data_IF_097655058963
#
_entry.id   IF_097655058963
#
_cell.length_a   1.000
_cell.length_b   1.000
_cell.length_c   1.000
_cell.angle_alpha   90.00
_cell.angle_beta   90.00
_cell.angle_gamma   90.00
#
_symmetry.space_group_name_H-M   'P 1'
#
loop_
_entity.id
_entity.type
_entity.pdbx_description
1 polymer ?
#
# COMPACT_ATOMS: atom_id res chain seq x y z
N UNK A 1 -17.41 -4.11 -16.09
CA UNK A 1 -16.57 -2.87 -15.62
C UNK A 1 -15.46 -2.86 -16.81
N UNK A 2 -14.84 -1.84 -17.36
CA UNK A 2 -13.46 -2.05 -18.42
C UNK A 2 -12.44 -1.09 -17.75
N UNK A 3 -11.44 -2.01 -18.07
CA UNK A 3 -10.31 -1.66 -17.82
C UNK A 3 -9.84 -0.81 -18.62
N UNK A 4 -9.83 -0.73 -19.80
CA UNK A 4 -9.03 0.13 -20.97
C UNK A 4 -8.96 1.75 -20.47
N UNK A 5 -9.18 2.05 -20.29
CA UNK A 5 -9.65 3.95 -20.31
C UNK A 5 -8.68 3.86 -19.13
N UNK A 6 -8.38 3.76 -17.87
CA UNK A 6 -8.10 3.12 -16.47
C UNK A 6 -6.30 3.03 -16.87
N UNK A 7 -6.21 2.02 -17.80
CA UNK A 7 -5.00 1.42 -18.28
C UNK A 7 -4.27 2.54 -19.25
N UNK A 8 -5.20 3.47 -20.00
CA UNK A 8 -4.41 4.06 -20.97
C UNK A 8 -4.25 5.37 -20.09
N UNK A 9 -4.84 5.64 -19.38
CA UNK A 9 -4.22 6.94 -17.95
C UNK A 9 -3.10 6.41 -17.33
N UNK A 10 -2.90 5.49 -16.61
CA UNK A 10 -1.92 5.21 -15.83
C UNK A 10 -0.62 5.14 -17.23
N UNK A 11 -0.66 4.16 -18.54
CA UNK A 11 0.37 4.77 -19.48
C UNK A 11 0.71 5.81 -19.92
N UNK A 12 -0.02 6.63 -19.56
CA UNK A 12 0.16 8.26 -20.53
C UNK A 12 0.66 9.23 -19.07
N UNK A 13 0.17 8.84 -17.95
CA UNK A 13 0.80 9.95 -16.72
C UNK A 13 1.66 8.80 -15.59
N UNK A 14 2.14 7.63 -16.08
CA UNK A 14 2.84 7.12 -15.58
C UNK A 14 3.31 7.69 -14.11
N UNK A 15 2.03 7.15 -12.98
CA UNK A 15 1.75 8.02 -11.75
C UNK A 15 2.99 7.12 -11.01
N UNK A 16 2.84 7.83 -10.00
CA UNK A 16 3.86 7.13 -8.49
C UNK A 16 3.08 6.56 -7.53
N UNK A 17 3.69 5.35 -7.49
CA UNK A 17 2.87 4.40 -7.18
C UNK A 17 3.78 3.82 -5.52
N UNK A 18 3.34 4.33 -4.24
CA UNK A 18 3.98 3.63 -2.94
C UNK A 18 3.58 2.81 -2.65
N UNK A 19 4.31 1.70 -2.80
CA UNK A 19 3.90 0.03 -1.94
C UNK A 19 4.73 -0.24 -0.95
N UNK A 20 3.93 -0.49 0.01
CA UNK A 20 4.81 -1.14 1.39
C UNK A 20 4.43 -2.72 1.23
N UNK A 21 5.27 -3.53 0.71
CA UNK A 21 4.76 -4.89 0.25
C UNK A 21 5.27 -5.65 1.19
N UNK A 22 5.09 -6.83 0.56
CA UNK A 22 5.73 -8.28 1.68
C UNK A 22 7.04 -8.41 0.85
N UNK A 23 7.70 -9.13 1.64
CA UNK A 23 9.05 -9.70 0.49
C UNK A 23 8.59 -10.48 -0.13
N UNK A 24 7.75 -11.75 -0.04
CA UNK A 24 7.44 -12.89 -0.93
C UNK A 24 7.42 -12.13 -2.14
N UNK A 25 6.34 -10.81 -2.26
CA UNK A 25 5.95 -10.41 -3.72
C UNK A 25 5.70 -9.47 -4.01
N UNK A 26 6.91 -8.49 -3.27
CA UNK A 26 7.00 -6.99 -3.68
C UNK A 26 8.08 -7.14 -5.16
N UNK A 27 8.97 -7.94 -5.46
CA UNK A 27 9.25 -8.28 -7.10
C UNK A 27 8.38 -7.99 -8.05
N UNK A 28 7.80 -8.91 -8.07
CA UNK A 28 6.61 -9.18 -8.88
C UNK A 28 5.16 -7.59 -8.50
N UNK A 29 5.17 -7.40 -7.44
CA UNK A 29 4.39 -6.16 -7.50
C UNK A 29 4.82 -4.80 -7.91
N UNK A 30 6.10 -4.62 -7.88
CA UNK A 30 7.05 -3.74 -8.97
C UNK A 30 7.00 -3.95 -10.27
N UNK A 31 6.98 -5.41 -10.77
CA UNK A 31 7.09 -5.57 -12.11
C UNK A 31 5.88 -5.41 -12.79
N UNK A 32 4.87 -5.77 -12.17
CA UNK A 32 3.25 -5.81 -12.80
C UNK A 32 3.03 -3.82 -12.75
N UNK A 33 3.38 -2.89 -11.83
CA UNK A 33 3.04 -1.62 -11.83
C UNK A 33 4.14 -1.53 -12.97
N UNK A 34 4.83 -1.67 -13.56
CA UNK A 34 6.07 -1.46 -14.61
C UNK A 34 5.38 -1.55 -15.69
N UNK A 35 4.75 -2.59 -15.88
CA UNK A 35 4.15 -3.53 -16.82
C UNK A 35 3.14 -2.86 -17.24
N UNK A 36 2.03 -2.05 -16.47
CA UNK A 36 0.94 -1.47 -16.95
C UNK A 36 1.21 -0.03 -16.94
N UNK A 37 2.62 0.65 -16.77
CA UNK A 37 2.89 2.05 -17.28
C UNK A 37 2.77 2.89 -16.31
N UNK A 38 3.21 2.48 -14.80
CA UNK A 38 2.93 2.79 -13.64
C UNK A 38 4.63 3.06 -13.06
N UNK A 39 5.01 4.12 -12.31
CA UNK A 39 6.30 4.39 -11.89
C UNK A 39 6.44 3.68 -10.21
N UNK A 40 6.47 2.44 -9.37
CA UNK A 40 6.23 2.15 -8.30
C UNK A 40 7.68 2.19 -7.44
N UNK A 41 7.53 3.29 -6.39
CA UNK A 41 8.65 3.18 -5.17
C UNK A 41 8.42 1.79 -4.22
N UNK A 42 8.96 0.92 -3.86
CA UNK A 42 9.21 0.14 -2.69
C UNK A 42 9.73 0.40 -1.54
N UNK A 43 9.40 1.63 -1.67
CA UNK A 43 10.13 2.24 0.10
C UNK A 43 9.27 1.76 1.05
N UNK A 44 9.72 1.44 2.38
CA UNK A 44 9.39 0.99 3.34
C UNK A 44 10.19 1.41 4.56
N UNK A 45 11.28 2.40 4.90
CA UNK A 45 11.68 2.57 6.19
C UNK A 45 11.55 3.81 6.80
N UNK A 46 10.39 3.71 7.97
CA UNK A 46 9.74 4.65 8.81
C UNK A 46 10.34 6.25 8.27
N UNK A 47 11.50 6.28 8.51
CA UNK A 47 12.01 7.76 8.50
C UNK A 47 12.12 8.72 6.71
N UNK A 48 11.71 7.40 6.03
CA UNK A 48 11.33 8.45 5.18
C UNK A 48 9.87 8.62 4.24
N UNK A 49 8.87 7.44 5.10
CA UNK A 49 7.77 7.12 4.74
C UNK A 49 6.95 8.82 4.41
N UNK A 50 7.06 9.67 5.38
CA UNK A 50 6.37 10.74 4.90
C UNK A 50 6.66 11.98 3.80
N UNK A 51 7.87 11.91 3.23
CA UNK A 51 8.24 12.11 2.26
C UNK A 51 7.66 11.76 0.94
N UNK A 52 8.21 10.03 0.67
CA UNK A 52 7.86 9.27 -0.74
C UNK A 52 6.25 9.27 -0.53
N UNK A 53 5.66 9.15 0.34
CA UNK A 53 4.09 9.21 0.39
C UNK A 53 3.28 10.40 -0.18
N UNK A 54 4.34 11.52 0.29
CA UNK A 54 3.80 12.58 0.07
C UNK A 54 3.60 13.00 -1.51
N UNK A 55 4.77 12.05 -2.22
CA UNK A 55 5.33 12.94 -3.60
C UNK A 55 3.99 11.75 -4.13
N UNK A 56 3.36 10.44 -3.57
CA UNK A 56 2.84 9.50 -4.22
C UNK A 56 1.47 9.98 -5.17
N UNK A 57 1.05 9.23 -6.35
CA UNK A 57 -0.65 9.36 -6.65
C UNK A 57 -1.16 8.45 -6.23
N UNK A 58 -0.90 7.32 -5.72
CA UNK A 58 -1.26 6.39 -4.23
C UNK A 58 -0.76 5.41 -3.99
N UNK A 59 -1.39 4.88 -2.69
CA UNK A 59 -0.13 4.45 -1.59
C UNK A 59 -0.98 3.09 -1.44
N UNK A 60 -0.62 2.17 -1.62
CA UNK A 60 -0.59 0.42 -1.43
C UNK A 60 0.00 -0.17 0.13
N UNK A 61 -0.61 -0.71 0.64
CA UNK A 61 -0.27 -0.85 2.13
C UNK A 61 -0.89 -2.43 2.10
N UNK A 62 0.49 -3.19 2.21
CA UNK A 62 0.24 -5.03 2.39
C UNK A 62 0.84 -5.20 3.39
N UNK A 63 0.35 -6.07 4.38
CA UNK A 63 0.61 -6.27 5.80
C UNK A 63 1.54 -7.80 5.87
N UNK A 64 1.25 -8.15 4.58
CA UNK A 64 1.92 -9.90 4.87
C UNK A 64 3.51 -9.51 5.07
N UNK A 65 4.39 -10.72 6.06
CA UNK A 65 5.73 -10.53 6.27
C UNK A 65 5.95 -9.59 7.26
N UNK A 66 5.26 -9.11 8.41
CA UNK A 66 5.16 -7.89 9.00
C UNK A 66 6.32 -7.91 10.27
N UNK A 67 6.61 -6.76 10.44
CA UNK A 67 7.34 -6.44 11.88
C UNK A 67 6.97 -5.17 12.53
N UNK A 68 7.60 -4.50 13.24
CA UNK A 68 7.32 -3.23 13.96
C UNK A 68 7.49 -1.60 13.37
N UNK A 69 8.92 -1.88 12.06
CA UNK A 69 9.11 -1.02 11.62
C UNK A 69 8.18 -0.81 10.25
N UNK A 70 7.63 -1.57 10.04
CA UNK A 70 7.07 -1.85 8.75
C UNK A 70 5.28 -1.49 9.39
N UNK A 71 4.55 -1.56 10.53
CA UNK A 71 3.52 -1.04 10.66
C UNK A 71 3.74 0.05 11.02
N UNK A 72 4.55 0.45 11.38
CA UNK A 72 5.27 2.18 12.18
C UNK A 72 5.27 3.18 10.46
N UNK A 73 6.09 2.61 9.42
CA UNK A 73 6.13 3.03 8.25
C UNK A 73 4.63 3.27 7.68
N UNK A 74 3.13 2.07 7.70
CA UNK A 74 2.56 1.83 6.99
C UNK A 74 1.29 3.08 8.02
N UNK A 75 1.56 3.20 8.96
CA UNK A 75 0.69 4.12 9.49
C UNK A 75 1.39 5.69 9.22
N UNK A 76 2.51 5.77 9.50
CA UNK A 76 3.02 7.13 8.78
C UNK A 76 2.39 7.42 7.15
N UNK A 77 2.57 6.29 6.57
CA UNK A 77 2.33 6.60 4.88
C UNK A 77 0.58 7.18 4.76
N UNK A 78 -0.11 6.10 5.63
CA UNK A 78 -1.51 5.83 5.12
C UNK A 78 -1.92 7.79 5.98
N UNK A 79 -1.52 8.05 6.97
CA UNK A 79 -1.61 9.34 7.93
C UNK A 79 -1.10 10.90 6.32
N UNK A 80 -0.38 10.17 6.46
CA UNK A 80 0.31 11.45 5.31
C UNK A 80 -0.38 11.64 3.94
N UNK A 81 -0.56 10.15 3.00
CA UNK A 81 -1.59 10.11 2.15
C UNK A 81 -2.86 10.48 2.72
N UNK A 82 -3.60 10.61 3.25
CA UNK A 82 -4.88 10.96 3.88
C UNK A 82 -4.97 12.49 3.97
N UNK A 83 -4.17 13.02 4.37
CA UNK A 83 -3.91 14.59 4.86
C UNK A 83 -3.64 15.21 3.56
N UNK A 84 -3.23 14.75 2.27
CA UNK A 84 -2.78 14.94 1.02
C UNK A 84 -4.21 14.65 0.06
N UNK A 85 -4.99 13.82 0.59
CA UNK A 85 -6.22 13.30 -0.47
C UNK A 85 -5.69 12.26 -1.41
N UNK A 86 -4.42 11.59 -0.86
CA UNK A 86 -3.93 10.40 -2.12
C UNK A 86 -4.45 9.44 -1.88
N UNK A 87 -5.40 8.53 -2.39
CA UNK A 87 -5.94 7.56 -2.58
C UNK A 87 -4.95 5.88 -1.77
N UNK A 88 -5.78 5.37 -0.87
CA UNK A 88 -4.63 4.41 -0.38
C UNK A 88 -5.61 3.22 -0.13
N UNK A 89 -5.04 1.90 -0.79
CA UNK A 89 -5.24 0.69 -0.85
C UNK A 89 -4.63 -0.19 0.51
N UNK A 90 -6.04 -0.70 1.42
CA UNK A 90 -5.01 -1.37 2.23
C UNK A 90 -4.98 -3.02 1.73
N UNK A 91 -4.67 -3.97 1.61
CA UNK A 91 -4.36 -5.21 1.62
C UNK A 91 -3.99 -6.19 3.34
N UNK A 92 -5.07 -6.48 3.83
CA UNK A 92 -4.42 -7.22 5.06
C UNK A 92 -4.21 -8.84 5.25
N UNK A 93 -3.26 -8.59 4.82
CA UNK A 93 -2.68 -9.75 4.24
C UNK A 93 -2.26 -10.55 5.82
N UNK A 94 -2.44 -11.62 6.21
CA UNK A 94 -2.87 -12.47 7.39
C UNK A 94 -3.60 -12.06 8.70
N UNK A 95 -4.36 -11.02 8.65
CA UNK A 95 -5.46 -10.77 9.82
C UNK A 95 -5.49 -11.58 10.66
N UNK A 96 -6.24 -12.32 10.22
CA UNK A 96 -6.59 -13.60 11.36
C UNK A 96 -5.63 -14.62 11.83
N UNK A 97 -4.56 -14.15 11.53
CA UNK A 97 -3.07 -15.25 11.70
C UNK A 97 -2.95 -15.16 13.21
N UNK A 98 -2.62 -13.88 13.91
CA UNK A 98 -2.22 -14.09 15.42
C UNK A 98 -2.91 -12.64 15.45
N UNK A 99 -2.96 -12.48 17.55
CA UNK A 99 -3.52 -11.88 17.91
C UNK A 99 -2.73 -10.03 17.45
N UNK A 100 -1.64 -10.43 17.38
CA UNK A 100 -0.40 -9.54 17.40
C UNK A 100 -0.98 -8.84 15.90
N UNK A 101 -1.35 -9.44 14.66
CA UNK A 101 -1.47 -9.15 13.29
C UNK A 101 -2.49 -8.08 13.64
N UNK A 102 -3.85 -9.23 14.40
CA UNK A 102 -4.91 -8.03 14.31
C UNK A 102 -5.13 -6.80 15.09
N UNK A 103 -4.27 -6.80 15.90
CA UNK A 103 -4.38 -5.25 16.82
C UNK A 103 -3.36 -4.63 16.29
N UNK A 104 -2.52 -4.00 15.18
CA UNK A 104 -1.80 -3.75 14.23
C UNK A 104 -2.25 -3.56 13.40
N UNK A 105 -2.91 -4.42 12.40
CA UNK A 105 -4.43 -3.72 11.47
C UNK A 105 -5.63 -2.99 11.81
N UNK A 106 -5.67 -3.22 13.03
CA UNK A 106 -7.03 -2.59 13.38
C UNK A 106 -6.56 -1.27 13.99
N UNK A 107 -5.43 -0.91 14.38
CA UNK A 107 -4.76 0.31 14.39
C UNK A 107 -4.38 0.91 13.05
N UNK A 108 -4.29 0.45 12.53
CA UNK A 108 -4.24 1.06 11.07
C UNK A 108 -5.37 1.46 10.78
N UNK A 109 -6.73 1.22 10.80
CA UNK A 109 -8.01 1.36 10.61
C UNK A 109 -8.57 2.54 11.20
N UNK A 110 -8.10 2.93 12.05
CA UNK A 110 -8.60 4.02 13.30
C UNK A 110 -8.17 5.22 12.61
N UNK A 111 -7.05 5.80 12.19
CA UNK A 111 -6.76 7.06 12.29
C UNK A 111 -6.35 7.70 10.65
N UNK A 112 -6.93 6.09 9.51
CA UNK A 112 -6.55 6.54 8.55
C UNK A 112 -7.44 6.14 7.39
N UNK A 113 -8.23 7.32 6.46
CA UNK A 113 -9.05 6.37 5.18
C UNK A 113 -8.75 5.87 4.77
N UNK A 114 -9.51 4.72 4.19
CA UNK A 114 -8.34 4.03 2.93
C UNK A 114 -9.76 4.01 2.25
N UNK A 115 -9.49 4.08 0.40
CA UNK A 115 -9.83 4.59 -0.64
C UNK A 115 -10.45 2.77 -0.82
N UNK A 116 -9.59 2.02 -1.03
CA UNK A 116 -10.32 0.56 -0.90
C UNK A 116 -9.01 -0.50 0.17
N UNK A 117 -10.32 -1.52 0.06
CA UNK A 117 -9.82 -2.57 1.46
C UNK A 117 -9.85 -3.79 0.75
N UNK A 118 -8.92 -4.32 0.02
CA UNK A 118 -9.03 -5.76 -0.14
C UNK A 118 -9.34 -6.45 0.70
N UNK A 119 -10.17 -7.82 -0.27
CA UNK A 119 -9.99 -9.19 0.89
C UNK A 119 -9.05 -9.72 1.28
N UNK A 120 -8.68 -10.71 2.63
CA UNK A 120 -7.70 -11.35 2.92
C UNK A 120 -7.61 -12.93 2.15
N UNK A 121 -6.69 -12.58 1.17
CA UNK A 121 -6.49 -13.95 0.50
C UNK A 121 -6.06 -15.90 0.88
N UNK A 122 -5.89 -15.02 2.34
CA UNK A 122 -5.69 -16.39 2.86
C UNK A 122 -6.36 -16.39 4.08
N UNK A 123 -6.79 -18.14 3.92
CA UNK A 123 -8.21 -18.38 5.06
C UNK A 123 -7.52 -18.51 6.55
N UNK A 124 -7.17 -17.37 7.60
CA UNK A 124 -7.09 -17.40 8.73
C UNK A 124 -7.53 -16.54 9.76
#
# INVERSE_FOLDING_TARGET
MSVSAPLAAIRAQHPLLHCISNIVSANDCANLALAIGASPIMAQAPQEMADIAALASAVVLNTGTPDEAKFTAARTAGATANRRSIPVVLDPVGVGASPWRLANIQSLLQPVSYTHLTLPTTPY
#
